data_IF_260107306334
#
_entry.id   IF_260107306334
#
_cell.length_a   1.000
_cell.length_b   1.000
_cell.length_c   1.000
_cell.angle_alpha   90.00
_cell.angle_beta   90.00
_cell.angle_gamma   90.00
#
_symmetry.space_group_name_H-M   'P 1'
#
loop_
_entity.id
_entity.type
_entity.pdbx_description
1 polymer ?
#
# COMPACT_ATOMS: atom_id res chain seq x y z
N UNK A 1 -3.86 -20.00 9.33
CA UNK A 1 -3.17 -19.78 7.90
C UNK A 1 -2.09 -20.37 7.16
N UNK A 2 -1.26 -20.80 6.38
CA UNK A 2 -0.26 -21.40 6.15
C UNK A 2 0.17 -20.64 5.03
N UNK A 3 1.00 -19.83 5.25
CA UNK A 3 2.20 -18.47 4.30
C UNK A 3 3.31 -19.52 4.34
N UNK A 4 3.71 -20.18 3.28
CA UNK A 4 5.27 -20.44 3.18
C UNK A 4 6.28 -19.32 3.39
N UNK A 5 7.06 -20.11 4.09
CA UNK A 5 8.45 -19.10 4.34
C UNK A 5 8.92 -18.17 3.24
N UNK A 6 8.80 -18.65 2.52
CA UNK A 6 9.67 -17.97 1.42
C UNK A 6 9.42 -16.59 0.80
N UNK A 7 7.69 -16.86 0.88
CA UNK A 7 6.91 -14.98 0.55
C UNK A 7 7.17 -14.48 1.80
N UNK A 8 7.25 -15.03 2.91
CA UNK A 8 7.43 -14.18 4.15
C UNK A 8 8.97 -13.52 4.11
N UNK A 9 9.74 -14.08 3.83
CA UNK A 9 11.65 -13.56 3.07
C UNK A 9 11.51 -12.55 1.64
N UNK A 10 10.48 -13.04 0.78
CA UNK A 10 10.26 -12.35 -0.12
C UNK A 10 9.79 -10.61 0.52
N UNK A 11 8.92 -11.02 0.99
CA UNK A 11 8.21 -9.14 1.67
C UNK A 11 8.93 -8.76 2.82
N UNK A 12 10.03 -9.59 3.56
CA UNK A 12 10.97 -8.91 4.16
C UNK A 12 11.95 -7.61 3.43
N UNK A 13 12.57 -8.60 1.95
CA UNK A 13 13.38 -7.84 0.83
C UNK A 13 12.49 -7.01 0.31
N UNK A 14 11.46 -7.08 -0.16
CA UNK A 14 11.11 -6.09 -0.98
C UNK A 14 10.72 -4.35 0.42
N UNK A 15 10.16 -4.68 1.16
CA UNK A 15 10.21 -3.77 2.26
C UNK A 15 11.07 -3.71 4.02
N UNK A 16 12.06 -3.18 3.05
CA UNK A 16 13.19 -2.58 4.50
C UNK A 16 12.20 -1.92 5.14
N UNK A 17 11.54 -0.44 5.05
CA UNK A 17 10.80 -0.16 6.07
C UNK A 17 9.91 -0.95 6.74
N UNK A 18 9.47 -1.90 7.18
CA UNK A 18 9.56 -2.98 8.12
C UNK A 18 9.74 -2.61 9.16
N UNK A 19 11.31 -2.46 9.28
CA UNK A 19 12.13 -2.13 10.41
C UNK A 19 11.49 -0.71 11.48
N UNK A 20 10.68 0.11 10.63
CA UNK A 20 10.52 1.43 10.93
C UNK A 20 8.96 1.08 12.10
N UNK A 21 8.71 -0.06 12.06
CA UNK A 21 7.29 -0.51 12.66
C UNK A 21 7.81 -1.00 14.37
N UNK A 22 8.11 -0.34 15.11
CA UNK A 22 8.25 -0.43 16.94
C UNK A 22 7.47 -1.75 17.31
N UNK A 23 6.45 -2.16 16.97
CA UNK A 23 5.29 -3.29 17.54
C UNK A 23 5.76 -4.56 16.62
N UNK A 24 6.53 -5.49 17.37
CA UNK A 24 6.79 -6.63 16.66
C UNK A 24 5.96 -7.66 15.94
N UNK A 25 4.48 -7.25 16.83
CA UNK A 25 3.08 -8.08 16.35
C UNK A 25 2.38 -7.15 15.22
N UNK A 26 2.65 -6.01 15.13
CA UNK A 26 2.07 -5.11 13.89
C UNK A 26 3.22 -5.77 12.53
N UNK A 27 4.00 -5.63 13.18
CA UNK A 27 5.54 -5.85 11.74
C UNK A 27 5.04 -6.94 11.50
N UNK A 28 5.35 -7.76 12.08
CA UNK A 28 4.73 -9.72 11.52
C UNK A 28 3.81 -9.74 10.55
N UNK A 29 2.39 -8.51 11.42
CA UNK A 29 1.17 -8.85 10.84
C UNK A 29 1.42 -8.41 9.35
N UNK A 30 2.32 -7.23 8.67
CA UNK A 30 2.10 -6.47 7.76
C UNK A 30 2.72 -7.03 7.52
N UNK A 31 4.42 -7.99 7.76
CA UNK A 31 4.83 -8.97 6.82
C UNK A 31 4.19 -10.19 6.01
N UNK A 32 3.36 -10.53 6.93
CA UNK A 32 2.75 -11.76 6.24
C UNK A 32 1.22 -11.22 5.30
N UNK A 33 1.26 -10.20 5.47
CA UNK A 33 -0.08 -9.45 4.39
C UNK A 33 0.06 -9.56 3.64
N UNK A 34 1.50 -8.94 3.23
CA UNK A 34 2.26 -8.85 1.80
C UNK A 34 2.90 -10.19 1.66
N UNK A 35 3.57 -11.05 2.66
CA UNK A 35 3.43 -12.62 1.57
C UNK A 35 2.28 -13.28 1.38
N UNK A 36 0.94 -13.14 2.29
CA UNK A 36 -0.15 -13.56 1.54
C UNK A 36 -0.21 -13.25 0.24
N UNK A 37 -0.26 -12.04 -0.32
CA UNK A 37 -0.77 -11.42 -1.28
C UNK A 37 0.08 -11.81 -2.03
N UNK A 38 1.65 -11.67 -1.99
CA UNK A 38 2.22 -12.85 -3.07
C UNK A 38 1.84 -14.30 -3.18
N UNK A 39 2.11 -14.74 -2.57
CA UNK A 39 1.08 -16.00 -2.58
C UNK A 39 0.08 -16.64 -3.42
N UNK A 40 -0.81 -15.71 -3.15
CA UNK A 40 -2.30 -15.50 -4.09
C UNK A 40 -2.53 -14.99 -5.10
N UNK A 41 -1.17 -14.06 -5.47
CA UNK A 41 -0.65 -13.30 -6.85
C UNK A 41 0.11 -14.26 -7.93
N UNK A 42 -0.22 -13.68 -8.68
CA UNK A 42 0.58 -14.10 -10.51
C UNK A 42 1.74 -13.19 -10.50
N UNK A 43 1.76 -12.25 -9.72
CA UNK A 43 2.60 -11.33 -10.12
C UNK A 43 4.17 -11.68 -8.79
N UNK A 44 4.82 -11.53 -9.03
CA UNK A 44 6.45 -11.91 -8.38
C UNK A 44 6.89 -10.23 -7.84
N UNK A 45 7.73 -10.41 -6.69
CA UNK A 45 8.53 -9.64 -6.45
C UNK A 45 9.82 -8.86 -7.64
N UNK A 46 9.99 -9.55 -8.61
CA UNK A 46 10.43 -8.96 -10.02
C UNK A 46 9.66 -7.96 -10.71
N UNK A 47 8.53 -8.63 -10.75
CA UNK A 47 7.26 -7.67 -11.61
C UNK A 47 7.23 -6.94 -10.81
N UNK A 48 6.78 -6.32 -9.68
CA UNK A 48 6.35 -4.98 -9.02
C UNK A 48 7.56 -4.26 -8.86
N UNK A 49 8.62 -4.40 -9.47
CA UNK A 49 10.10 -3.44 -9.93
C UNK A 49 10.00 -3.27 -11.00
N UNK A 50 9.42 -3.84 -12.02
CA UNK A 50 8.85 -3.67 -13.19
C UNK A 50 7.57 -2.53 -13.97
N UNK A 51 6.35 -3.62 -13.32
CA UNK A 51 5.07 -2.86 -14.08
C UNK A 51 5.18 -1.51 -13.22
N UNK A 52 4.12 -0.08 -13.71
CA UNK A 52 3.47 1.12 -13.43
C UNK A 52 2.84 1.04 -12.20
N UNK A 53 2.86 1.69 -11.14
CA UNK A 53 2.34 1.70 -10.30
C UNK A 53 0.91 2.08 -10.49
N UNK A 54 0.31 2.40 -11.17
CA UNK A 54 -0.83 2.66 -11.98
C UNK A 54 -1.07 2.40 -13.52
N UNK A 55 -2.58 1.79 -13.53
CA UNK A 55 -2.66 1.45 -14.88
C UNK A 55 -3.59 2.79 -15.79
N UNK A 56 -3.61 3.66 -14.85
CA UNK A 56 -4.07 4.93 -14.86
C UNK A 56 -3.64 6.18 -16.33
N UNK A 57 -1.98 5.99 -15.79
CA UNK A 57 -1.60 6.93 -16.52
C UNK A 57 -0.81 6.27 -18.02
N UNK A 58 -1.47 5.59 -18.28
CA UNK A 58 -0.83 4.57 -19.71
C UNK A 58 0.64 4.35 -20.08
N UNK A 59 1.07 4.33 -21.21
CA UNK A 59 2.51 3.34 -21.43
C UNK A 59 3.88 4.70 -20.91
N UNK A 60 3.89 5.40 -20.91
CA UNK A 60 4.82 6.63 -20.99
C UNK A 60 5.12 6.96 -19.30
N UNK A 61 4.56 6.44 -18.55
CA UNK A 61 4.90 6.21 -17.05
C UNK A 61 6.05 5.16 -16.80
N UNK A 62 6.91 5.68 -16.14
CA UNK A 62 8.37 5.19 -16.17
C UNK A 62 8.47 4.91 -14.70
N UNK A 63 7.51 5.24 -13.93
CA UNK A 63 7.39 5.11 -12.23
C UNK A 63 6.92 3.54 -12.23
N UNK A 64 7.70 3.02 -11.08
CA UNK A 64 7.55 1.43 -10.84
C UNK A 64 6.71 1.32 -9.94
N UNK A 65 5.89 0.13 -9.91
CA UNK A 65 5.05 -0.52 -8.50
C UNK A 65 5.65 0.46 -6.92
N UNK A 66 7.12 -0.35 -7.05
CA UNK A 66 7.34 -0.44 -5.55
C UNK A 66 8.08 0.76 -5.74
N UNK A 67 8.53 1.71 -7.02
CA UNK A 67 9.54 2.61 -6.23
C UNK A 67 8.31 3.92 -5.70
N UNK A 68 6.83 4.03 -6.62
CA UNK A 68 5.98 4.62 -5.88
C UNK A 68 5.78 4.31 -4.60
N UNK A 69 5.26 3.21 -4.31
CA UNK A 69 5.06 3.07 -2.71
C UNK A 69 5.97 3.33 -1.59
N UNK A 70 7.22 2.99 -2.22
CA UNK A 70 8.67 3.21 -1.39
C UNK A 70 8.22 4.81 -0.84
N UNK A 71 7.63 5.59 -2.12
CA UNK A 71 8.40 7.22 -1.90
C UNK A 71 7.40 7.45 -1.40
N UNK A 72 5.85 6.76 -0.94
CA UNK A 72 4.47 7.35 -0.44
C UNK A 72 4.52 7.14 0.96
N UNK A 73 5.28 5.70 1.61
CA UNK A 73 5.67 5.24 2.76
C UNK A 73 6.44 6.52 3.91
N UNK A 74 7.88 6.62 2.59
CA UNK A 74 8.63 7.78 3.07
C UNK A 74 8.67 8.97 3.41
N UNK A 75 7.28 9.71 2.25
CA UNK A 75 6.68 10.84 2.97
C UNK A 75 5.67 10.92 3.64
N UNK A 76 4.79 9.79 3.78
CA UNK A 76 3.64 9.51 5.11
C UNK A 76 4.56 9.75 6.13
N UNK A 77 6.07 8.75 6.56
CA UNK A 77 6.86 8.72 7.86
C UNK A 77 6.86 10.10 7.79
N UNK A 78 7.47 11.09 6.93
CA UNK A 78 8.28 12.40 7.60
C UNK A 78 7.21 13.59 7.60
N UNK A 79 6.27 13.18 7.16
CA UNK A 79 4.97 13.93 7.30
C UNK A 79 4.05 13.81 8.80
N UNK A 80 4.33 12.49 8.84
CA UNK A 80 3.31 11.75 10.40
C UNK A 80 4.64 12.59 11.54
N UNK A 81 5.96 12.83 11.46
CA UNK A 81 7.12 13.20 12.02
C UNK A 81 7.06 14.38 12.32
N UNK A 82 6.85 15.48 11.29
CA UNK A 82 6.49 16.43 11.55
C UNK A 82 4.79 17.22 12.51
N UNK A 83 4.09 16.47 11.71
CA UNK A 83 2.49 16.54 12.51
C UNK A 83 3.11 15.93 14.20
N UNK A 84 3.25 14.87 14.45
CA UNK A 84 4.09 15.14 15.73
C UNK A 84 5.08 15.97 16.91
N UNK A 85 5.72 16.55 15.72
CA UNK A 85 7.00 17.64 16.26
C UNK A 85 5.43 19.27 16.86
N UNK A 86 4.84 19.42 15.70
CA UNK A 86 3.80 20.65 16.30
C UNK A 86 2.65 20.56 16.11
N UNK A 87 1.76 19.46 16.53
CA UNK A 87 0.64 19.02 16.64
C UNK A 87 -0.03 18.26 17.41
N UNK A 88 0.82 17.52 18.12
CA UNK A 88 1.04 16.37 19.12
C UNK A 88 -0.08 16.00 20.29
N UNK A 89 -0.54 17.28 20.71
CA UNK A 89 -1.48 17.37 21.83
C UNK A 89 -2.74 17.38 20.89
N UNK A 90 -3.19 18.35 19.87
CA UNK A 90 -4.30 18.43 19.26
C UNK A 90 -5.08 16.83 18.11
N UNK A 91 -3.57 16.35 17.49
CA UNK A 91 -3.77 15.79 16.32
C UNK A 91 -2.61 14.64 16.62
N UNK A 92 -2.67 13.87 17.64
CA UNK A 92 -1.63 12.81 17.85
C UNK A 92 -1.67 11.77 16.78
N UNK A 93 0.06 11.44 16.09
CA UNK A 93 -0.03 10.58 15.03
C UNK A 93 0.62 9.04 15.53
N UNK A 94 -0.44 8.04 15.57
CA UNK A 94 0.53 6.67 15.93
C UNK A 94 1.62 6.23 14.82
N UNK A 95 2.37 6.25 14.76
CA UNK A 95 3.39 5.91 13.57
C UNK A 95 3.76 4.86 13.44
N UNK A 96 3.40 3.72 14.23
CA UNK A 96 3.30 2.18 13.95
C UNK A 96 2.16 2.05 12.78
N UNK A 97 1.03 2.40 13.35
CA UNK A 97 -0.37 2.70 12.40
C UNK A 97 -0.07 3.45 11.05
N UNK A 98 0.41 4.62 10.93
CA UNK A 98 1.07 5.07 9.86
C UNK A 98 1.59 3.96 8.71
N UNK A 99 3.57 4.24 9.45
CA UNK A 99 3.73 3.31 8.76
C UNK A 99 3.23 1.89 7.99
N UNK A 100 2.61 1.13 8.64
CA UNK A 100 1.95 -0.65 8.63
C UNK A 100 0.48 -0.04 7.64
N UNK A 101 0.13 0.91 7.61
CA UNK A 101 -0.93 1.54 6.92
C UNK A 101 -0.36 1.93 5.20
N UNK A 102 0.48 2.54 5.55
CA UNK A 102 0.95 3.40 3.66
C UNK A 102 1.87 1.87 3.55
N UNK A 103 2.56 0.98 3.57
CA UNK A 103 3.22 -0.13 3.38
C UNK A 103 2.11 -1.14 3.02
N UNK A 104 0.89 -0.99 3.56
CA UNK A 104 -0.20 -2.08 2.58
C UNK A 104 -1.52 -1.39 2.09
N UNK A 105 -0.98 -0.12 1.85
CA UNK A 105 -2.62 1.21 1.58
C UNK A 105 -2.57 0.03 -0.46
N UNK A 106 -1.64 -0.37 -0.86
CA UNK A 106 -1.55 -1.18 -2.09
C UNK A 106 -1.97 -2.33 -2.28
N UNK A 107 -1.76 -3.30 -1.14
CA UNK A 107 -1.26 -4.27 -1.12
C UNK A 107 -2.07 -5.17 -1.88
N UNK A 108 -3.62 -5.02 -1.89
CA UNK A 108 -4.44 -5.50 -3.03
C UNK A 108 -4.23 -5.24 -4.65
N UNK A 109 -3.55 -4.48 -4.97
CA UNK A 109 -3.39 -4.17 -6.73
C UNK A 109 -2.59 -5.63 -6.60
N UNK A 110 -2.03 -6.80 -5.51
CA UNK A 110 -1.36 -7.91 -6.53
C UNK A 110 -1.91 -8.93 -6.71
N UNK A 111 -3.47 -8.54 -6.16
CA UNK A 111 -4.78 -9.73 -6.94
C UNK A 111 -5.66 -8.90 -7.71
N UNK A 112 -5.64 -7.58 -7.91
CA UNK A 112 -5.85 -6.62 -8.73
C UNK A 112 -5.59 -7.04 -10.44
N UNK A 113 -3.69 -6.77 -10.40
CA UNK A 113 -3.51 -6.59 -11.65
C UNK A 113 -2.56 -7.84 -11.85
N UNK A 114 -2.65 -8.06 -13.40
CA UNK A 114 -2.19 -9.33 -14.36
C UNK A 114 -1.18 -8.64 -15.23
N UNK A 115 0.06 -9.60 -15.76
CA UNK A 115 0.74 -9.40 -17.24
C UNK A 115 0.06 -10.30 -18.31
N UNK A 116 -0.28 -9.83 -19.32
CA UNK A 116 -0.47 -10.01 -20.41
C UNK A 116 0.03 -9.40 -21.39
N UNK A 117 1.06 -10.21 -22.40
CA UNK A 117 1.38 -9.85 -23.35
C UNK A 117 2.56 -9.15 -23.45
N UNK A 118 3.53 -9.33 -21.88
CA UNK A 118 4.36 -8.44 -21.38
C UNK A 118 3.73 -7.11 -21.19
N UNK A 119 2.15 -6.87 -21.03
CA UNK A 119 2.30 -5.07 -20.44
C UNK A 119 0.88 -5.97 -18.95
N UNK A 120 1.14 -4.54 -18.17
CA UNK A 120 -0.04 -5.06 -17.10
C UNK A 120 -1.03 -4.71 -17.19
N UNK A 121 -2.22 -5.18 -16.61
CA UNK A 121 -3.92 -4.92 -17.33
C UNK A 121 -4.54 -5.12 -16.11
N UNK A 122 -5.66 -4.30 -15.25
CA UNK A 122 -6.68 -5.28 -14.55
C UNK A 122 -6.82 -6.66 -14.92
N UNK A 123 -6.77 -7.26 -13.82
CA UNK A 123 -7.34 -9.10 -13.74
C UNK A 123 -8.88 -9.36 -13.79
N UNK A 124 -9.05 -10.28 -14.13
CA UNK A 124 -10.90 -10.47 -14.29
C UNK A 124 -10.95 -10.01 -12.26
N UNK A 125 -10.26 -10.43 -11.00
CA UNK A 125 -10.73 -10.23 -9.73
C UNK A 125 -10.41 -9.33 -10.10
N UNK A 126 -9.48 -8.04 -10.21
CA UNK A 126 -9.61 -6.65 -10.19
C UNK A 126 -10.87 -5.90 -11.10
N UNK A 127 -11.82 -6.79 -11.80
CA UNK A 127 -13.16 -6.40 -12.34
C UNK A 127 -14.18 -6.00 -10.91
N UNK A 128 -13.56 -7.03 -10.42
CA UNK A 128 -14.96 -6.95 -9.31
C UNK A 128 -15.19 -6.36 -7.94
N UNK A 129 -13.14 -6.69 -7.60
CA UNK A 129 -13.37 -6.00 -6.53
C UNK A 129 -11.23 -4.98 -6.26
N UNK A 130 -11.92 -4.23 -5.89
CA UNK A 130 -10.83 -2.82 -6.29
C UNK A 130 -10.01 -3.50 -5.00
N UNK A 131 -8.49 -2.95 -5.37
CA UNK A 131 -7.71 -3.00 -4.28
C UNK A 131 -7.96 -2.80 -2.92
N UNK A 132 -8.58 -1.38 -2.52
CA UNK A 132 -8.52 -1.27 -0.65
C UNK A 132 -9.21 -2.08 -0.31
N UNK A 133 -10.72 -2.80 -0.63
CA UNK A 133 -11.28 -4.05 -0.44
C UNK A 133 -10.51 -5.05 -0.31
N UNK A 134 -10.18 -5.59 -1.10
CA UNK A 134 -9.28 -7.35 -1.01
C UNK A 134 -7.71 -6.93 -0.48
N UNK A 135 -7.23 -5.67 -0.10
CA UNK A 135 -6.31 -5.31 0.63
C UNK A 135 -6.55 -5.52 2.16
N UNK A 136 -8.06 -4.68 2.53
CA UNK A 136 -8.76 -5.21 3.85
C UNK A 136 -8.61 -6.77 3.94
N UNK A 137 -9.14 -7.45 2.67
CA UNK A 137 -9.60 -8.83 3.36
C UNK A 137 -8.40 -9.57 3.97
N UNK A 138 -6.78 -8.95 2.58
CA UNK A 138 -5.70 -9.91 3.21
C UNK A 138 -5.21 -9.35 4.43
N UNK A 139 -5.37 -8.06 4.90
CA UNK A 139 -4.73 -7.76 6.06
C UNK A 139 -5.53 -8.45 7.66
N UNK A 140 -6.87 -8.37 7.33
CA UNK A 140 -7.99 -8.90 8.87
C UNK A 140 -7.23 -10.72 8.40
N UNK A 141 -7.31 -10.98 7.44
CA UNK A 141 -6.40 -12.16 7.36
C UNK A 141 -5.37 -12.62 8.30
N UNK A 142 -4.33 -11.54 8.23
CA UNK A 142 -3.27 -11.72 9.18
C UNK A 142 -3.23 -11.67 10.19
N UNK A 143 -4.13 -10.88 10.68
CA UNK A 143 -4.94 -10.22 12.26
C UNK A 143 -4.57 -8.68 12.07
N UNK A 144 -4.32 -8.42 11.23
CA UNK A 144 -4.22 -6.54 11.18
C UNK A 144 -4.96 -5.82 11.68
N UNK A 145 -4.53 -4.94 13.03
CA UNK A 145 -5.99 -3.94 13.54
C UNK A 145 -6.87 -3.43 12.74
N UNK A 146 -7.49 -2.86 13.23
CA UNK A 146 -8.55 -2.27 12.39
C UNK A 146 -8.27 -0.53 11.78
N UNK A 147 -7.67 0.01 12.60
CA UNK A 147 -6.78 1.30 11.92
C UNK A 147 -6.05 0.95 10.93
N UNK A 148 -5.54 -0.08 10.94
CA UNK A 148 -4.47 -0.16 9.57
C UNK A 148 -5.56 -0.45 8.35
N UNK A 149 -6.39 -1.41 8.90
CA UNK A 149 -7.48 -1.52 7.95
C UNK A 149 -8.10 -0.74 7.59
N UNK A 150 -8.59 0.18 8.23
CA UNK A 150 -9.32 1.83 7.94
C UNK A 150 -8.20 2.58 6.92
N UNK A 151 -7.33 2.66 7.29
CA UNK A 151 -6.38 3.38 6.31
C UNK A 151 -6.08 2.16 4.51
N UNK A 152 -6.24 1.13 4.82
CA UNK A 152 -6.13 0.39 3.36
C UNK A 152 -7.45 0.80 2.78
N UNK A 153 -8.84 0.44 3.60
CA UNK A 153 -10.08 0.72 2.53
C UNK A 153 -10.55 2.40 2.47
N UNK A 154 -9.64 2.96 2.91
CA UNK A 154 -10.13 4.52 2.65
C UNK A 154 -8.61 5.59 2.23
N UNK A 155 -7.43 4.93 1.76
CA UNK A 155 -6.40 5.84 1.14
C UNK A 155 -7.04 5.91 -0.27
N UNK A 156 -7.84 5.36 -1.20
CA UNK A 156 -8.21 5.47 -2.50
C UNK A 156 -9.21 6.31 -2.13
N UNK A 157 -9.77 6.97 -3.67
CA UNK A 157 -10.86 7.30 -3.84
C UNK A 157 -12.64 6.76 -3.13
N UNK A 158 -12.26 5.65 -2.95
CA UNK A 158 -13.24 4.59 -2.33
C UNK A 158 -13.65 5.07 -1.30
N UNK A 159 -12.53 5.97 -0.11
CA UNK A 159 -12.51 6.40 0.87
C UNK A 159 -13.21 7.76 0.91
N UNK A 160 -13.11 8.64 -0.33
CA UNK A 160 -13.89 10.22 -0.33
C UNK A 160 -15.24 10.08 0.60
N UNK A 161 -16.25 8.98 1.43
CA UNK A 161 -17.23 9.28 1.24
C UNK A 161 -17.15 8.70 2.85
N UNK A 162 -15.68 8.68 3.48
CA UNK A 162 -16.12 7.83 4.89
C UNK A 162 -14.58 9.18 5.66
N UNK A 163 -15.15 8.96 6.88
CA UNK A 163 -14.23 10.18 7.81
C UNK A 163 -13.31 9.23 8.07
N UNK A 164 -11.75 10.17 7.38
CA UNK A 164 -9.93 9.35 7.40
C UNK A 164 -10.09 9.93 9.06
N UNK A 165 -9.23 8.50 9.46
CA UNK A 165 -8.49 9.23 10.52
C UNK A 165 -7.40 10.16 10.24
N UNK A 166 -6.53 10.63 11.09
CA UNK A 166 -5.50 11.40 10.84
C UNK A 166 -4.90 10.22 10.21
N UNK A 167 -3.67 9.33 10.37
CA UNK A 167 -3.19 8.61 9.58
C UNK A 167 -3.38 8.30 8.45
N UNK A 168 -5.07 8.37 8.11
CA UNK A 168 -5.50 7.74 6.86
C UNK A 168 -5.99 8.99 5.88
N UNK A 169 -5.98 10.26 6.79
CA UNK A 169 -5.45 11.64 5.55
C UNK A 169 -4.02 11.73 5.46
N UNK A 170 -2.67 11.39 6.54
CA UNK A 170 -1.26 11.66 5.57
C UNK A 170 -1.38 9.84 4.53
N UNK A 171 -1.65 9.24 4.95
CA UNK A 171 -1.37 8.17 3.59
C UNK A 171 -2.50 8.07 2.71
N UNK A 172 -3.33 9.38 2.48
CA UNK A 172 -4.09 9.39 1.32
C UNK A 172 -3.49 11.13 0.75
N UNK A 173 -3.45 11.63 1.30
CA UNK A 173 -2.18 12.75 0.83
C UNK A 173 -1.30 12.48 0.01
N UNK A 174 -0.39 11.46 0.92
CA UNK A 174 1.23 11.16 0.35
C UNK A 174 0.69 10.28 -1.37
N UNK A 175 -0.12 9.50 -1.17
CA UNK A 175 -0.50 8.67 -2.44
C UNK A 175 -1.10 9.75 -3.10
N UNK A 176 -1.81 10.89 -3.22
CA UNK A 176 -1.88 11.61 -4.01
C UNK A 176 -0.95 12.46 -4.77
N UNK A 177 -0.56 13.29 -3.86
CA UNK A 177 0.87 14.14 -3.48
C UNK A 177 1.74 12.99 -4.97
N UNK A 178 1.60 12.25 -4.76
CA UNK A 178 2.73 11.59 -5.70
C UNK A 178 2.01 10.66 -6.74
N UNK A 179 0.73 10.63 -7.00
CA UNK A 179 0.02 10.32 -8.30
C UNK A 179 -0.51 11.37 -9.28
N UNK A 180 -1.12 12.18 -8.79
CA UNK A 180 -1.60 13.30 -9.20
C UNK A 180 -1.15 14.53 -10.37
N UNK A 181 0.03 15.12 -10.03
CA UNK A 181 1.42 15.58 -10.79
C UNK A 181 1.69 14.36 -12.30
N UNK A 182 1.38 13.08 -12.19
CA UNK A 182 2.00 12.27 -13.08
C UNK A 182 0.72 12.06 -14.02
N UNK A 183 -0.81 12.02 -12.98
CA UNK A 183 -1.75 12.01 -14.16
C UNK A 183 -1.88 13.40 -14.64
N UNK A 184 -1.58 14.35 -14.23
CA UNK A 184 -1.62 16.09 -15.14
C UNK A 184 -0.58 15.99 -15.72
N UNK A 185 0.38 15.56 -15.66
CA UNK A 185 1.65 16.29 -17.03
C UNK A 185 1.43 14.70 -17.83
N UNK A 186 1.24 13.29 -17.88
CA UNK A 186 0.70 12.51 -18.91
C UNK A 186 -1.04 12.98 -19.48
N UNK A 187 -1.23 14.22 -19.40
CA UNK A 187 -2.66 14.61 -19.89
C UNK A 187 -3.70 13.20 -20.01
N UNK A 188 -4.50 12.72 -18.75
CA UNK A 188 -4.80 11.76 -18.55
C UNK A 188 -6.12 12.64 -18.06
#
# INVERSE_FOLDING_TARGET
MDIKPEFIEQAGQLWPELQWISNEGLRTQTTNTWALALQQSVLTPRDLNTIPFTLLCGPDLKVTFMGHKRAVVHIAKDCGEQMNKFFRDDLPVNMDVLIAGAILADVGKLLEYEIKDGKSVQGNYGKFLRHPFSGVSLAEQCGVPAEVCHIIATHAGEGDMVKRTTEAYVVHHADFMTFEPFRDRLKL
#
